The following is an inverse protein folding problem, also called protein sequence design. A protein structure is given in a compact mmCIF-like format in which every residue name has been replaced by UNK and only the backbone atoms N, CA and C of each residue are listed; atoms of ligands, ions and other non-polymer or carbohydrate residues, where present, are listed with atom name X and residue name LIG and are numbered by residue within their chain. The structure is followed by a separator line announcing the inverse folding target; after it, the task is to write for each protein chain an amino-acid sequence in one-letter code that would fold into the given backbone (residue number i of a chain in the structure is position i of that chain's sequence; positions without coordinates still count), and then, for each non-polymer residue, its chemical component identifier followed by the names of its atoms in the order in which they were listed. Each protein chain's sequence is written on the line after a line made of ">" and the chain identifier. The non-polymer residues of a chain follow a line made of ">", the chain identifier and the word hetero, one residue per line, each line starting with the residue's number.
data_IF_837909800729
#
_entry.id   IF_837909800729
#
_cell.length_a   1.000
_cell.length_b   1.000
_cell.length_c   1.000
_cell.angle_alpha   90.00
_cell.angle_beta   90.00
_cell.angle_gamma   90.00
#
_symmetry.space_group_name_H-M   'P 1'
#
loop_
_entity.id
_entity.type
_entity.pdbx_description
1 polymer ?
#
# COMPACT_ATOMS: atom_id res chain seq x y z
N UNK A 1 -7.76 15.60 12.58
CA UNK A 1 -7.79 14.15 12.78
C UNK A 1 -7.80 13.37 11.57
N UNK A 2 -6.63 12.51 11.09
CA UNK A 2 -6.79 11.79 10.45
C UNK A 2 -7.14 9.87 10.78
N UNK A 3 -8.35 10.02 9.87
CA UNK A 3 -8.57 8.43 10.56
C UNK A 3 -8.24 8.06 8.54
N UNK A 4 -6.88 6.80 9.03
CA UNK A 4 -6.59 6.31 8.15
C UNK A 4 -7.37 4.70 8.37
N UNK A 5 -8.38 4.54 7.54
CA UNK A 5 -8.98 3.02 7.25
C UNK A 5 -7.91 2.13 7.16
N UNK A 6 -7.75 1.58 7.87
CA UNK A 6 -7.32 0.34 7.34
C UNK A 6 -7.72 -0.84 7.59
N UNK A 7 -7.98 -1.17 6.29
CA UNK A 7 -8.86 -2.45 5.93
C UNK A 7 -8.16 -3.68 6.25
N UNK A 8 -7.88 -3.99 7.53
CA UNK A 8 -7.32 -5.44 7.89
C UNK A 8 -7.97 -6.92 7.22
N UNK A 9 -7.13 -7.13 6.21
CA UNK A 9 -7.99 -8.49 6.38
C UNK A 9 -6.76 -9.80 6.82
N UNK A 10 -7.28 -9.85 7.86
CA UNK A 10 -6.30 -11.01 8.42
C UNK A 10 -7.14 -12.20 8.31
N UNK A 11 -6.95 -13.01 7.40
CA UNK A 11 -7.77 -14.26 7.37
C UNK A 11 -6.69 -15.46 8.18
N UNK A 12 -7.11 -15.58 9.38
CA UNK A 12 -6.57 -16.79 10.00
C UNK A 12 -6.61 -18.09 9.64
N UNK A 13 -6.68 -18.43 9.02
CA UNK A 13 -6.54 -19.92 8.54
C UNK A 13 -6.33 -20.74 9.67
N UNK A 14 -7.15 -21.09 10.53
CA UNK A 14 -7.15 -22.21 11.70
C UNK A 14 -8.52 -23.23 11.61
N UNK A 15 -8.70 -24.10 10.95
CA UNK A 15 -9.46 -24.87 11.80
C UNK A 15 -8.35 -26.50 11.60
N UNK A 16 -8.54 -27.06 13.04
CA UNK A 16 -8.54 -28.21 13.54
C UNK A 16 -9.33 -28.83 13.51
N UNK A 17 -9.78 -30.13 13.14
CA UNK A 17 -10.42 -30.64 13.15
C UNK A 17 -9.66 -31.84 13.10
N UNK A 18 -9.83 -32.88 14.67
CA UNK A 18 -9.07 -34.03 15.04
C UNK A 18 -8.56 -35.18 13.87
N UNK A 19 -7.53 -35.92 13.79
CA UNK A 19 -7.57 -37.00 14.25
C UNK A 19 -6.09 -37.58 13.11
N UNK A 20 -5.24 -38.29 13.39
CA UNK A 20 -3.75 -39.09 13.04
C UNK A 20 -2.78 -39.03 13.63
N UNK A 21 -2.02 -40.28 13.74
CA UNK A 21 -0.46 -40.00 14.07
C UNK A 21 0.17 -40.56 13.80
N UNK A 22 1.44 -39.80 13.31
CA UNK A 22 2.86 -40.26 12.75
C UNK A 22 3.15 -39.81 11.44
N UNK A 23 5.01 -39.94 11.49
CA UNK A 23 5.33 -39.57 9.44
C UNK A 23 5.53 -38.14 9.49
N UNK A 24 5.89 -37.66 9.10
CA UNK A 24 8.15 -37.13 9.08
C UNK A 24 8.58 -36.10 9.50
N UNK A 25 9.49 -35.70 10.16
CA UNK A 25 10.75 -35.19 10.35
C UNK A 25 10.36 -34.27 9.86
N UNK A 26 11.19 -32.87 10.45
CA UNK A 26 11.25 -31.97 10.43
C UNK A 26 10.74 -30.88 9.28
N UNK A 27 9.60 -30.59 10.21
CA UNK A 27 8.84 -28.80 9.76
C UNK A 27 9.86 -28.24 10.24
N UNK A 28 10.87 -27.50 9.33
CA UNK A 28 11.21 -26.23 9.22
C UNK A 28 10.22 -25.02 9.77
N UNK A 29 10.21 -24.48 11.23
CA UNK A 29 9.42 -23.53 11.28
C UNK A 29 9.36 -22.63 10.53
N UNK A 30 9.49 -22.63 8.89
CA UNK A 30 9.60 -21.74 8.01
C UNK A 30 9.58 -20.67 9.11
N UNK A 31 9.89 -19.40 9.09
CA UNK A 31 9.19 -18.08 9.70
C UNK A 31 8.13 -17.54 9.00
N UNK A 32 7.01 -17.76 9.49
CA UNK A 32 5.71 -17.39 8.38
C UNK A 32 5.89 -16.21 8.04
N UNK A 33 5.81 -15.15 6.99
CA UNK A 33 5.82 -14.30 6.38
C UNK A 33 4.38 -13.77 6.61
N UNK A 34 4.14 -12.55 6.62
CA UNK A 34 2.96 -11.44 6.79
C UNK A 34 2.98 -11.14 5.11
N UNK A 35 1.93 -11.14 4.81
CA UNK A 35 1.32 -11.02 3.57
C UNK A 35 0.21 -9.72 3.79
N UNK A 36 0.52 -8.76 2.67
CA UNK A 36 0.05 -7.37 2.95
C UNK A 36 -0.47 -6.81 1.24
N UNK A 37 -1.60 -6.43 1.29
CA UNK A 37 -1.91 -6.22 0.23
C UNK A 37 -2.47 -4.26 0.69
N UNK A 38 -1.54 -3.31 0.04
CA UNK A 38 -2.19 -1.90 0.49
C UNK A 38 -2.31 -1.14 -0.35
N UNK A 39 -3.25 0.21 -0.46
CA UNK A 39 -3.34 1.31 -1.22
C UNK A 39 -2.89 2.04 -0.80
N UNK A 40 -1.97 3.22 -1.32
CA UNK A 40 -1.48 3.91 -0.97
C UNK A 40 -1.78 5.24 -2.06
N UNK A 41 -2.60 6.06 -1.27
CA UNK A 41 -3.16 7.28 -2.10
C UNK A 41 -2.74 8.54 -2.07
N UNK A 42 -1.79 8.88 -3.29
CA UNK A 42 -1.21 10.09 -3.50
C UNK A 42 -1.63 11.08 -3.83
N UNK A 43 -2.35 12.32 -3.60
CA UNK A 43 -2.45 13.26 -2.87
C UNK A 43 -1.60 14.46 -4.03
N UNK A 44 -2.16 15.64 -4.75
CA UNK A 44 -1.83 16.37 -5.08
C UNK A 44 -2.83 17.60 -4.72
N UNK A 45 -2.45 18.80 -4.45
CA UNK A 45 -3.68 20.02 -4.67
C UNK A 45 -2.58 21.08 -5.07
N UNK A 46 -2.65 22.04 -5.55
CA UNK A 46 -2.69 23.28 -6.19
C UNK A 46 -2.18 24.27 -5.08
N UNK A 47 -1.35 24.67 -4.42
CA UNK A 47 -1.07 25.48 -3.59
C UNK A 47 -0.62 26.84 -4.42
N UNK A 48 -0.73 27.02 -5.68
CA UNK A 48 -0.88 28.10 -6.72
C UNK A 48 -2.19 28.82 -6.63
N UNK A 49 -2.16 30.05 -5.92
CA UNK A 49 -3.16 30.83 -6.13
C UNK A 49 -3.81 31.60 -7.77
N UNK A 50 -3.32 30.76 -8.57
CA UNK A 50 -3.80 30.69 -9.86
C UNK A 50 -4.85 29.71 -9.94
N UNK A 51 -6.40 30.70 -9.96
CA UNK A 51 -7.24 30.08 -10.02
C UNK A 51 -7.83 29.82 -11.12
N UNK A 52 -6.88 29.58 -12.24
CA UNK A 52 -7.18 28.59 -13.94
C UNK A 52 -6.66 27.66 -14.19
N UNK A 53 -6.23 26.93 -13.26
CA UNK A 53 -5.88 25.68 -13.48
C UNK A 53 -7.12 24.96 -13.58
N UNK A 54 -6.67 24.17 -14.52
CA UNK A 54 -7.99 22.99 -15.26
C UNK A 54 -7.80 21.63 -14.60
N UNK A 55 -9.12 20.84 -14.30
CA UNK A 55 -9.15 20.06 -13.14
C UNK A 55 -8.03 18.89 -13.84
N UNK A 56 -8.02 18.77 -15.52
CA UNK A 56 -6.84 17.79 -15.94
C UNK A 56 -5.79 18.01 -15.78
N UNK A 57 -5.18 18.96 -15.10
CA UNK A 57 -3.51 19.27 -14.68
C UNK A 57 -3.89 18.80 -13.77
N UNK A 58 -4.45 18.62 -12.62
CA UNK A 58 -4.70 18.28 -11.22
C UNK A 58 -4.57 17.07 -11.57
N UNK A 59 -4.89 16.40 -12.07
CA UNK A 59 -5.26 14.84 -12.71
C UNK A 59 -3.51 13.95 -12.94
N UNK A 60 -3.40 14.99 -14.11
CA UNK A 60 -1.70 14.95 -14.17
C UNK A 60 -0.71 15.13 -13.53
N UNK A 61 -0.77 16.13 -12.87
CA UNK A 61 0.51 16.32 -11.84
C UNK A 61 0.19 15.02 -10.92
N UNK A 62 -1.09 14.54 -10.52
CA UNK A 62 -1.10 13.35 -8.80
C UNK A 62 -1.02 12.52 -10.27
N UNK A 63 -0.96 11.98 -11.35
CA UNK A 63 0.06 10.92 -12.01
C UNK A 63 0.68 10.70 -12.18
N UNK A 64 1.71 12.13 -12.15
CA UNK A 64 3.63 12.11 -12.60
C UNK A 64 3.84 12.22 -10.92
N UNK A 65 3.22 12.25 -9.63
CA UNK A 65 3.79 11.85 -8.49
C UNK A 65 3.80 10.63 -7.92
N UNK A 66 2.19 9.60 -8.07
CA UNK A 66 2.11 8.69 -8.66
C UNK A 66 3.15 7.68 -9.33
N UNK A 67 3.67 8.47 -10.38
CA UNK A 67 4.49 7.49 -10.68
C UNK A 67 5.92 7.05 -10.04
N UNK A 68 6.58 8.23 -9.79
CA UNK A 68 7.49 8.95 -8.96
C UNK A 68 7.96 8.16 -7.84
N UNK A 69 6.60 7.73 -7.65
CA UNK A 69 6.27 6.78 -6.04
C UNK A 69 6.67 5.64 -5.72
N UNK A 70 5.40 5.35 -7.32
CA UNK A 70 5.72 3.92 -7.49
C UNK A 70 7.23 3.04 -8.07
N UNK A 71 7.90 4.12 -8.96
CA UNK A 71 9.11 3.82 -8.87
C UNK A 71 10.11 3.76 -7.92
N UNK A 72 9.98 4.59 -6.46
CA UNK A 72 10.34 4.23 -5.43
C UNK A 72 10.00 3.05 -4.77
N UNK A 73 9.46 2.74 -4.51
CA UNK A 73 8.10 1.37 -3.77
C UNK A 73 8.89 0.71 -4.45
N UNK A 74 9.12 0.22 -5.60
CA UNK A 74 10.02 -0.87 -6.58
C UNK A 74 11.64 -0.89 -6.02
N UNK A 75 12.01 0.23 -5.61
CA UNK A 75 13.55 0.33 -5.31
C UNK A 75 13.94 0.33 -3.54
N UNK A 76 13.03 -0.03 -2.95
CA UNK A 76 13.01 -0.12 -1.42
C UNK A 76 14.07 -1.34 -1.24
N UNK A 77 15.06 -1.14 -0.72
CA UNK A 77 15.82 -2.34 -0.34
C UNK A 77 16.06 -2.42 0.85
N UNK A 78 14.61 -2.82 1.93
CA UNK A 78 14.18 -3.12 3.37
C UNK A 78 14.44 -4.46 3.62
N UNK A 79 15.31 -4.58 4.33
CA UNK A 79 15.45 -5.95 5.27
C UNK A 79 14.17 -6.78 5.81
N UNK A 80 14.00 -7.81 5.44
CA UNK A 80 12.79 -8.39 5.48
C UNK A 80 11.30 -8.08 4.96
N UNK A 81 11.46 -6.88 3.87
CA UNK A 81 10.04 -6.24 2.66
C UNK A 81 10.80 -7.16 1.77
N UNK A 82 9.70 -8.02 1.09
CA UNK A 82 10.05 -8.38 -0.41
C UNK A 82 8.69 -8.25 -0.80
N UNK A 83 9.12 -6.99 -2.16
CA UNK A 83 7.63 -6.37 -2.81
C UNK A 83 7.81 -7.41 -3.77
N UNK A 84 6.37 -7.51 -3.88
CA UNK A 84 5.70 -8.85 -4.80
C UNK A 84 5.02 -7.66 -6.26
N UNK A 85 4.38 -7.02 -5.71
CA UNK A 85 3.48 -5.86 -6.84
C UNK A 85 3.40 -5.20 -6.46
N UNK A 86 3.58 -3.65 -7.71
CA UNK A 86 3.08 -2.52 -7.31
C UNK A 86 2.28 -2.31 -8.38
N UNK A 87 1.25 -1.91 -8.40
CA UNK A 87 -0.30 -1.50 -9.34
C UNK A 87 -0.28 -0.04 -9.20
N UNK A 88 0.30 0.55 -10.08
CA UNK A 88 -0.12 2.01 -10.42
C UNK A 88 -1.59 2.53 -11.12
N UNK A 89 -1.73 1.42 -11.69
CA UNK A 89 -3.16 1.56 -12.82
C UNK A 89 -4.47 2.15 -12.23
N UNK A 90 -4.30 2.23 -11.22
CA UNK A 90 -5.58 2.98 -10.60
C UNK A 90 -5.90 4.48 -11.02
N UNK A 91 -7.33 4.36 -11.23
CA UNK A 91 -7.86 5.62 -11.86
C UNK A 91 -7.38 6.95 -11.02
N UNK A 92 -7.23 7.93 -11.31
CA UNK A 92 -6.92 9.17 -10.89
C UNK A 92 -8.36 9.83 -10.48
N UNK A 93 -8.74 10.15 -9.71
CA UNK A 93 -9.83 10.48 -9.45
C UNK A 93 -9.75 12.70 -8.29
N UNK A 94 -10.84 13.24 -8.06
CA UNK A 94 -10.77 14.15 -7.58
C UNK A 94 -11.86 14.48 -6.17
N UNK A 95 -11.46 15.05 -5.27
CA UNK A 95 -12.47 15.37 -4.22
C UNK A 95 -11.87 16.38 -3.38
N UNK A 96 -13.19 17.10 -3.43
CA UNK A 96 -13.17 18.11 -2.70
C UNK A 96 -12.38 18.11 -1.06
N UNK A 97 -11.90 18.77 -0.68
CA UNK A 97 -11.77 18.62 1.46
C UNK A 97 -11.44 19.75 1.35
N UNK A 98 -12.43 20.73 2.62
CA UNK A 98 -12.38 21.60 2.99
C UNK A 98 -12.41 23.29 1.95
N UNK A 99 -13.32 22.69 0.95
CA UNK A 99 -13.44 23.67 -0.42
C UNK A 99 -11.82 23.81 -1.02
N UNK A 100 -11.05 22.92 -0.54
CA UNK A 100 -10.09 22.72 -1.57
C UNK A 100 -10.33 21.80 -2.65
N UNK A 101 -10.56 21.53 -4.11
CA UNK A 101 -10.18 19.87 -4.95
C UNK A 101 -8.88 19.94 -5.05
N UNK A 102 -8.79 18.28 -4.58
CA UNK A 102 -7.81 17.41 -4.31
C UNK A 102 -7.77 16.67 -5.32
N UNK A 103 -6.74 16.31 -6.06
CA UNK A 103 -6.27 15.13 -6.46
C UNK A 103 -5.63 13.78 -6.15
N UNK A 104 -6.43 12.61 -6.46
CA UNK A 104 -5.85 11.47 -5.75
C UNK A 104 -5.86 10.34 -6.88
N UNK A 105 -4.25 10.11 -6.93
CA UNK A 105 -3.73 8.51 -7.41
C UNK A 105 -3.11 7.67 -6.49
N UNK A 106 -4.17 6.59 -6.93
CA UNK A 106 -3.81 5.70 -5.92
C UNK A 106 -2.28 4.67 -6.48
N UNK A 107 -1.68 4.15 -5.76
CA UNK A 107 -1.23 2.91 -5.87
C UNK A 107 -1.09 1.80 -5.13
N UNK A 108 -1.47 0.46 -5.85
CA UNK A 108 -1.80 -0.62 -4.84
C UNK A 108 -0.17 -1.55 -4.49
N UNK A 109 -0.26 -1.89 -3.81
CA UNK A 109 1.38 -2.80 -3.36
C UNK A 109 1.02 -4.01 -2.87
N UNK A 110 1.63 -5.09 -3.05
CA UNK A 110 1.36 -6.27 -2.51
C UNK A 110 3.45 -6.71 -2.28
N UNK A 111 3.00 -6.47 -0.58
CA UNK A 111 4.46 -7.43 -0.12
C UNK A 111 4.68 -8.14 0.88
N UNK A 112 5.42 -9.05 1.42
CA UNK A 112 5.71 -9.88 2.23
C UNK A 112 6.25 -8.95 3.03
N UNK A 113 6.48 -9.64 4.58
CA UNK A 113 7.25 -9.05 5.45
C UNK A 113 7.91 -10.06 6.39
N UNK A 114 8.77 -10.22 6.97
CA UNK A 114 9.36 -11.02 8.19
C UNK A 114 8.86 -10.73 9.36
N UNK A 115 8.21 -9.71 9.91
CA UNK A 115 7.67 -9.56 11.37
C UNK A 115 6.84 -7.95 10.58
N UNK A 116 6.16 -7.73 12.25
CA UNK A 116 5.27 -6.49 12.14
C UNK A 116 6.00 -5.23 12.01
N UNK A 117 7.28 -5.06 12.94
CA UNK A 117 8.29 -4.74 12.91
C UNK A 117 9.11 -3.55 11.74
N UNK A 118 9.22 -5.18 10.88
CA UNK A 118 9.40 -4.89 9.97
C UNK A 118 8.46 -3.70 8.70
N UNK A 119 6.98 -4.25 8.66
CA UNK A 119 5.70 -3.72 7.62
C UNK A 119 5.61 -2.47 8.33
N UNK A 120 5.63 -2.19 9.75
CA UNK A 120 5.07 -0.70 9.99
C UNK A 120 5.63 0.29 8.97
N UNK A 121 7.16 0.74 9.69
CA UNK A 121 7.97 1.43 8.33
C UNK A 121 7.78 1.46 7.63
N UNK A 122 7.47 0.42 6.74
CA UNK A 122 7.01 0.44 5.34
C UNK A 122 5.54 1.09 4.95
N UNK A 123 4.52 0.47 5.49
CA UNK A 123 3.32 1.24 5.73
C UNK A 123 3.28 2.58 6.13
N UNK A 124 3.96 3.13 6.83
CA UNK A 124 4.02 4.66 7.14
C UNK A 124 5.10 5.48 5.73
N UNK A 125 5.89 4.56 5.43
CA UNK A 125 6.63 5.50 4.13
C UNK A 125 5.74 5.71 3.19
N UNK A 126 4.77 5.43 2.68
CA UNK A 126 3.86 5.10 1.46
C UNK A 126 4.04 7.27 1.43
#
# INVERSE_FOLDING_TARGET
>A
MMENVIDLLATLGGKGRTGGLQAVMGKEMGTQKLHFRVRFEYRFIDRSFRLFRKLKDLKQEAAAIRRKKADALQQIPKKGIDILEVDPNYTVYLKEEEGQMIAYAPVEVLFDAESLEDAVPFLMSG
#
